data_IF_113669885834
#
_entry.id   IF_113669885834
#
_cell.length_a   1.000
_cell.length_b   1.000
_cell.length_c   1.000
_cell.angle_alpha   90.00
_cell.angle_beta   90.00
_cell.angle_gamma   90.00
#
_symmetry.space_group_name_H-M   'P 1'
#
loop_
_entity.id
_entity.type
_entity.pdbx_description
1 polymer ?
#
# COMPACT_ATOMS: atom_id res chain seq x y z
N UNK A 1 -39.06 -8.34 3.60
CA UNK A 1 -37.60 -9.04 4.74
C UNK A 1 -36.50 -8.20 3.87
N UNK A 2 -36.46 -7.75 3.35
CA UNK A 2 -34.77 -7.84 2.48
C UNK A 2 -34.11 -6.42 2.97
N UNK A 3 -33.47 -6.66 4.13
CA UNK A 3 -32.76 -5.49 3.92
C UNK A 3 -31.10 -4.80 3.25
N UNK A 4 -31.40 -5.17 2.07
CA UNK A 4 -30.54 -4.98 1.31
C UNK A 4 -29.08 -4.12 1.73
N UNK A 5 -28.23 -4.63 1.98
CA UNK A 5 -26.70 -4.10 1.87
C UNK A 5 -26.75 -2.63 0.79
N UNK A 6 -27.56 -1.77 1.33
CA UNK A 6 -27.10 -0.59 0.79
C UNK A 6 -26.05 0.09 1.28
N UNK A 7 -25.21 -0.06 1.35
CA UNK A 7 -23.71 0.99 1.52
C UNK A 7 -22.54 0.82 0.15
N UNK A 8 -23.20 0.67 -0.99
CA UNK A 8 -22.65 1.01 -2.53
C UNK A 8 -23.37 2.02 -3.16
N UNK A 9 -24.04 2.97 -2.44
CA UNK A 9 -24.78 4.08 -3.11
C UNK A 9 -23.40 5.53 -3.24
N UNK A 10 -22.19 5.03 -3.80
CA UNK A 10 -21.45 5.91 -4.39
C UNK A 10 -21.28 5.34 -6.17
N UNK A 11 -22.37 6.67 -7.14
CA UNK A 11 -22.74 6.49 -8.46
C UNK A 11 -21.16 6.93 -9.02
N UNK A 12 -19.67 6.48 -8.86
CA UNK A 12 -18.76 6.45 -9.09
C UNK A 12 -18.43 5.41 -9.86
N UNK A 13 -18.56 5.03 -11.49
CA UNK A 13 -18.52 3.95 -12.11
C UNK A 13 -17.18 3.06 -11.61
N UNK A 14 -17.24 2.25 -11.44
CA UNK A 14 -15.78 1.40 -10.72
C UNK A 14 -14.73 1.61 -11.70
N UNK A 15 -15.08 1.41 -13.07
CA UNK A 15 -14.16 2.38 -14.26
C UNK A 15 -13.34 3.17 -14.39
N UNK A 16 -14.21 4.22 -13.08
CA UNK A 16 -13.50 5.60 -12.73
C UNK A 16 -12.97 5.32 -11.18
N UNK A 17 -12.99 4.64 -10.52
CA UNK A 17 -12.13 4.07 -9.52
C UNK A 17 -10.64 3.22 -9.39
N UNK A 18 -11.10 2.81 -10.35
CA UNK A 18 -9.62 1.78 -10.69
C UNK A 18 -8.78 2.26 -11.76
N UNK A 19 -9.26 3.53 -12.63
CA UNK A 19 -8.36 4.71 -12.63
C UNK A 19 -7.99 5.63 -12.12
N UNK A 20 -8.50 6.05 -11.17
CA UNK A 20 -8.01 6.99 -10.14
C UNK A 20 -7.25 6.27 -9.42
N UNK A 21 -7.31 4.89 -8.62
CA UNK A 21 -6.49 4.02 -8.15
C UNK A 21 -5.19 3.66 -8.54
N UNK A 22 -5.41 3.65 -10.32
CA UNK A 22 -4.16 3.91 -11.38
C UNK A 22 -2.74 5.12 -11.26
N UNK A 23 -3.60 6.13 -10.84
CA UNK A 23 -2.82 7.28 -11.14
C UNK A 23 -2.16 7.21 -9.31
N UNK A 24 -3.31 6.56 -8.08
CA UNK A 24 -2.85 7.30 -7.09
C UNK A 24 -1.42 6.23 -7.01
N UNK A 25 -1.51 5.15 -7.14
CA UNK A 25 -0.41 4.18 -7.16
C UNK A 25 0.58 4.74 -7.68
N UNK A 26 0.98 5.28 -8.94
CA UNK A 26 2.01 5.80 -9.77
C UNK A 26 2.53 6.92 -8.53
N UNK A 27 1.30 7.59 -8.18
CA UNK A 27 1.88 9.05 -7.21
C UNK A 27 2.96 8.29 -6.40
N UNK A 28 2.15 7.46 -5.26
CA UNK A 28 2.51 6.82 -4.04
C UNK A 28 3.78 6.38 -5.10
N UNK A 29 4.05 5.56 -5.43
CA UNK A 29 5.52 4.69 -6.09
C UNK A 29 6.21 5.79 -6.43
N UNK A 30 6.10 6.98 -7.31
CA UNK A 30 6.95 7.75 -6.83
C UNK A 30 7.61 8.74 -5.99
N UNK A 31 6.37 8.96 -5.12
CA UNK A 31 6.68 9.81 -3.43
C UNK A 31 8.19 8.44 -2.64
N UNK A 32 7.42 7.21 -3.15
CA UNK A 32 8.53 6.32 -2.38
C UNK A 32 10.11 6.34 -3.14
N UNK A 33 10.10 6.64 -4.63
CA UNK A 33 11.47 6.56 -5.47
C UNK A 33 11.82 7.98 -5.01
N UNK A 34 11.26 8.91 -4.53
CA UNK A 34 11.63 10.53 -4.38
C UNK A 34 12.30 10.26 -3.29
N UNK A 35 11.99 9.82 -1.81
CA UNK A 35 12.70 8.90 -0.24
C UNK A 35 11.60 10.23 0.47
N UNK A 36 10.11 10.14 0.44
CA UNK A 36 9.26 10.77 1.21
C UNK A 36 8.33 9.52 1.81
N UNK A 37 8.91 8.46 1.52
CA UNK A 37 7.91 7.36 2.63
C UNK A 37 7.94 7.79 3.71
N UNK A 38 8.89 8.28 4.69
CA UNK A 38 8.61 8.87 6.06
C UNK A 38 8.23 9.75 6.66
N UNK A 39 8.19 10.78 5.28
CA UNK A 39 7.11 12.05 5.60
C UNK A 39 5.44 12.04 5.46
N UNK A 40 4.63 10.62 4.98
CA UNK A 40 3.90 10.45 4.36
C UNK A 40 3.21 8.88 5.67
N UNK A 41 4.32 8.03 5.71
CA UNK A 41 4.09 6.61 6.87
C UNK A 41 4.18 7.21 8.24
N UNK A 42 3.31 6.27 8.94
CA UNK A 42 3.10 6.47 10.17
C UNK A 42 2.19 7.59 10.47
N UNK A 43 1.63 8.65 9.83
CA UNK A 43 0.68 9.62 10.20
C UNK A 43 -0.13 8.66 10.59
N UNK A 44 -1.64 9.26 11.19
CA UNK A 44 -2.85 8.67 11.28
C UNK A 44 -3.75 8.84 10.40
N UNK A 45 -3.05 10.39 9.24
CA UNK A 45 -3.94 10.55 8.18
C UNK A 45 -3.58 9.49 7.23
N UNK A 46 -2.56 9.28 6.74
CA UNK A 46 -2.27 8.38 5.65
C UNK A 46 -1.68 7.13 5.74
N UNK A 47 -1.62 6.48 6.80
CA UNK A 47 -2.00 4.96 7.66
C UNK A 47 -0.57 4.62 7.34
N UNK A 48 -0.57 3.53 7.00
CA UNK A 48 0.73 2.68 7.13
C UNK A 48 0.78 1.97 5.83
N UNK A 49 1.44 2.46 5.04
CA UNK A 49 1.72 2.29 3.31
C UNK A 49 2.95 1.55 2.68
N UNK A 50 3.25 0.41 2.65
CA UNK A 50 4.31 -0.16 1.76
C UNK A 50 4.33 -0.54 0.15
N UNK A 51 5.06 -0.69 -0.66
CA UNK A 51 5.45 -0.62 -1.77
C UNK A 51 5.50 -2.29 -1.71
N UNK A 52 4.69 -2.70 -2.31
CA UNK A 52 5.16 -4.64 -2.74
C UNK A 52 5.62 -4.66 -4.37
N UNK A 53 6.66 -5.04 -4.32
CA UNK A 53 6.90 -5.71 -5.55
C UNK A 53 6.82 -7.34 -6.03
N UNK A 54 6.18 -7.38 -6.92
CA UNK A 54 5.26 -8.70 -7.31
C UNK A 54 5.74 -8.89 -9.25
N UNK A 55 5.98 -10.58 -9.55
CA UNK A 55 6.10 -10.81 -11.01
C UNK A 55 4.73 -10.96 -11.42
N UNK A 56 4.36 -10.51 -12.71
CA UNK A 56 3.36 -10.79 -13.45
C UNK A 56 2.72 -12.30 -13.75
N UNK A 57 1.84 -13.19 -13.50
CA UNK A 57 1.97 -14.25 -13.79
C UNK A 57 2.06 -14.96 -14.80
N UNK A 58 1.58 -13.93 -15.89
CA UNK A 58 1.64 -14.24 -17.21
C UNK A 58 2.93 -13.34 -18.11
N UNK A 59 3.28 -12.03 -17.68
CA UNK A 59 4.36 -11.06 -18.33
C UNK A 59 5.21 -11.69 -17.90
N UNK A 60 5.83 -12.07 -16.65
CA UNK A 60 7.17 -12.05 -15.93
C UNK A 60 7.66 -10.91 -15.00
N UNK A 61 6.71 -9.58 -15.89
CA UNK A 61 7.51 -8.11 -15.67
C UNK A 61 7.26 -7.71 -13.87
N UNK A 62 8.18 -7.17 -12.97
CA UNK A 62 7.73 -6.72 -12.54
C UNK A 62 6.98 -5.18 -12.39
N UNK A 63 5.89 -5.43 -10.91
CA UNK A 63 5.29 -4.71 -10.45
C UNK A 63 5.12 -3.89 -9.39
N UNK A 64 5.07 -2.82 -9.14
CA UNK A 64 4.98 -2.31 -8.11
C UNK A 64 3.68 -1.72 -7.46
N UNK A 65 3.03 -2.19 -6.11
CA UNK A 65 2.00 -1.71 -6.33
C UNK A 65 1.39 -1.31 -4.69
N UNK A 66 1.53 -0.50 -3.79
CA UNK A 66 1.28 0.20 -3.04
C UNK A 66 -0.44 -0.50 -2.13
N UNK A 67 -0.05 -0.72 -1.11
CA UNK A 67 -0.20 -1.51 -0.03
C UNK A 67 -0.55 -0.99 1.37
N UNK A 68 -1.62 -1.10 2.26
CA UNK A 68 -1.63 -1.13 3.71
C UNK A 68 -1.02 -2.06 4.38
N UNK A 69 -0.26 -1.90 5.41
CA UNK A 69 0.66 -2.85 6.13
C UNK A 69 0.29 -2.74 7.58
N UNK A 70 0.42 -3.70 8.30
CA UNK A 70 0.78 -3.98 9.75
C UNK A 70 1.91 -5.06 9.88
N UNK A 71 2.72 -4.63 11.27
CA UNK A 71 3.76 -5.36 12.02
C UNK A 71 3.33 -6.15 13.30
N UNK A 72 3.27 -7.72 13.16
CA UNK A 72 3.07 -8.57 14.39
C UNK A 72 3.96 -9.23 14.13
N UNK A 73 4.21 -9.89 15.59
CA UNK A 73 5.25 -10.98 15.36
C UNK A 73 6.38 -11.28 15.01
N UNK A 74 7.00 -9.99 14.30
CA UNK A 74 8.25 -9.95 13.24
C UNK A 74 7.79 -9.80 11.71
N UNK A 75 6.54 -10.43 11.74
CA UNK A 75 5.47 -10.70 9.95
C UNK A 75 4.50 -9.14 10.01
N UNK A 76 4.78 -9.07 8.75
CA UNK A 76 4.08 -8.21 7.92
C UNK A 76 3.33 -8.93 7.45
N UNK A 77 1.71 -8.17 7.41
CA UNK A 77 0.47 -8.76 7.08
C UNK A 77 0.15 -7.44 6.35
N UNK A 78 -0.66 -7.69 5.18
CA UNK A 78 -1.36 -7.07 4.10
C UNK A 78 -3.13 -7.07 4.19
N UNK A 79 -3.46 -6.16 3.33
CA UNK A 79 -5.11 -7.06 3.02
C UNK A 79 -5.15 -6.85 1.30
N UNK A 80 -5.70 -7.90 0.68
CA UNK A 80 -6.35 -7.41 -0.83
C UNK A 80 -7.76 -7.05 -0.31
N UNK A 81 -7.48 -5.51 -1.10
CA UNK A 81 -8.55 -4.93 -0.90
C UNK A 81 -10.10 -5.15 -1.34
N UNK A 82 -9.65 -5.73 -2.81
CA UNK A 82 -10.43 -6.51 -3.67
C UNK A 82 -10.66 -7.87 -3.84
N UNK A 83 -9.76 -8.22 -2.86
CA UNK A 83 -10.45 -9.48 -2.46
C UNK A 83 -9.92 -10.17 -3.70
N UNK A 84 -10.11 -11.80 -4.29
CA UNK A 84 -9.62 -12.29 -5.19
C UNK A 84 -9.46 -11.97 -6.96
N UNK A 85 -10.06 -10.88 -6.95
CA UNK A 85 -9.97 -10.41 -8.02
C UNK A 85 -8.63 -9.50 -8.19
N UNK A 86 -7.99 -9.30 -7.31
CA UNK A 86 -6.87 -8.23 -7.35
C UNK A 86 -5.62 -9.22 -8.42
N UNK A 87 -5.31 -8.62 -8.96
CA UNK A 87 -3.82 -9.09 -9.97
C UNK A 87 -2.99 -9.25 -9.10
N UNK A 88 -2.44 -8.18 -8.54
CA UNK A 88 -1.58 -8.21 -7.08
C UNK A 88 -1.41 -9.85 -6.72
N UNK A 89 -2.52 -10.05 -5.83
CA UNK A 89 -3.07 -10.78 -5.14
C UNK A 89 -2.77 -12.14 -6.24
N UNK A 90 -3.32 -12.34 -6.94
CA UNK A 90 -3.27 -13.94 -7.60
C UNK A 90 -1.86 -13.87 -8.45
N UNK A 91 -0.87 -12.96 -8.50
CA UNK A 91 0.35 -12.74 -8.84
C UNK A 91 1.18 -13.72 -7.92
N UNK A 92 0.88 -13.29 -6.40
CA UNK A 92 1.51 -13.80 -5.23
C UNK A 92 1.13 -15.53 -5.19
N UNK A 93 0.12 -15.75 -5.64
CA UNK A 93 -0.59 -16.94 -5.58
C UNK A 93 0.03 -17.91 -6.83
N UNK A 94 1.04 -17.01 -7.82
CA UNK A 94 1.52 -18.01 -8.63
C UNK A 94 3.37 -17.93 -8.33
N UNK A 95 3.72 -16.84 -7.75
CA UNK A 95 4.99 -16.70 -7.21
C UNK A 95 4.93 -16.29 -5.99
N UNK A 96 5.32 -16.65 -5.04
CA UNK A 96 5.05 -16.18 -3.52
C UNK A 96 6.21 -15.30 -3.53
N UNK A 97 7.41 -14.99 -3.94
CA UNK A 97 8.79 -14.14 -3.64
C UNK A 97 8.35 -12.81 -4.11
N UNK A 98 8.82 -11.78 -3.06
CA UNK A 98 8.28 -10.57 -2.91
C UNK A 98 9.48 -9.41 -2.91
N UNK A 99 9.58 -8.47 -2.71
CA UNK A 99 10.47 -7.48 -2.54
C UNK A 99 9.10 -6.67 -2.27
N UNK A 100 9.68 -5.97 -0.80
CA UNK A 100 8.81 -4.91 0.45
C UNK A 100 9.72 -4.10 0.28
N UNK A 101 9.16 -2.67 0.22
CA UNK A 101 9.74 -1.71 0.88
C UNK A 101 8.84 -1.23 1.53
N UNK A 102 10.01 -0.63 2.76
CA UNK A 102 9.15 0.29 4.42
C UNK A 102 9.75 1.12 4.70
N UNK A 103 9.60 1.97 5.69
CA UNK A 103 10.06 2.91 5.76
C UNK A 103 11.81 3.06 6.32
N UNK A 104 11.98 1.82 6.76
CA UNK A 104 12.94 0.91 7.52
C UNK A 104 13.62 0.37 6.59
N UNK A 105 13.11 0.51 5.62
CA UNK A 105 14.37 -0.05 4.45
C UNK A 105 13.39 -1.31 3.39
N UNK A 106 14.31 -1.67 2.50
CA UNK A 106 14.07 -2.79 1.67
C UNK A 106 13.86 -4.41 1.89
N UNK A 107 13.57 -5.33 1.71
CA UNK A 107 13.17 -6.95 2.60
C UNK A 107 12.82 -7.26 1.39
N UNK A 108 13.69 -9.14 1.12
CA UNK A 108 13.06 -9.99 0.06
C UNK A 108 12.22 -10.43 1.08
N UNK A 109 11.16 -10.83 0.91
CA UNK A 109 10.32 -12.00 1.48
C UNK A 109 9.64 -12.95 1.02
N UNK A 110 8.82 -13.43 1.70
CA UNK A 110 8.03 -14.63 1.05
C UNK A 110 6.37 -14.46 1.36
N UNK A 111 5.93 -14.40 0.52
CA UNK A 111 4.05 -14.28 0.69
C UNK A 111 3.38 -15.29 1.05
N UNK A 112 2.74 -15.72 1.61
CA UNK A 112 1.48 -16.66 2.40
C UNK A 112 -0.02 -15.98 2.49
N UNK A 113 -0.57 -16.40 2.08
CA UNK A 113 -2.59 -16.36 1.95
C UNK A 113 -2.72 -17.02 3.55
N UNK A 114 -3.08 -16.33 4.44
CA UNK A 114 -3.67 -17.00 6.08
C UNK A 114 -5.09 -17.13 5.49
N UNK A 115 -5.87 -18.71 5.35
CA UNK A 115 -7.22 -18.62 5.33
C UNK A 115 -7.24 -19.03 6.51
N UNK A 116 -8.55 -18.57 7.03
CA UNK A 116 -9.02 -19.14 8.46
C UNK A 116 -8.57 -19.18 10.12
N UNK A 117 -7.28 -18.34 9.94
CA UNK A 117 -5.91 -17.90 10.77
C UNK A 117 -7.21 -17.51 12.37
N UNK A 118 -6.92 -17.84 13.40
CA UNK A 118 -7.55 -17.30 14.53
C UNK A 118 -7.41 -16.24 14.81
N UNK A 119 -6.49 -15.18 14.43
CA UNK A 119 -6.36 -13.76 14.72
C UNK A 119 -6.50 -13.33 13.57
N UNK A 120 -7.25 -13.72 12.49
CA UNK A 120 -7.60 -13.01 11.05
C UNK A 120 -7.92 -12.05 11.27
N UNK A 121 -9.68 -11.73 11.98
CA UNK A 121 -10.65 -10.49 12.30
C UNK A 121 -9.22 -9.34 13.21
N UNK A 122 -8.81 -9.75 14.07
CA UNK A 122 -7.55 -9.24 14.76
C UNK A 122 -6.94 -8.29 13.71
N UNK A 123 -5.84 -9.03 12.73
CA UNK A 123 -5.59 -9.04 12.04
C UNK A 123 -5.92 -7.66 10.88
N UNK A 124 -7.17 -8.10 10.66
CA UNK A 124 -7.87 -7.34 9.31
C UNK A 124 -8.53 -5.88 10.05
N UNK A 125 -8.75 -6.01 11.33
CA UNK A 125 -9.17 -4.79 12.61
C UNK A 125 -8.17 -3.54 12.28
N UNK A 126 -6.80 -4.64 12.35
CA UNK A 126 -5.53 -3.52 12.62
C UNK A 126 -4.87 -2.98 11.20
N UNK A 127 -5.33 -3.31 10.13
CA UNK A 127 -5.23 -3.25 8.96
C UNK A 127 -6.13 -2.39 8.34
N UNK A 128 -7.27 -2.03 9.00
CA UNK A 128 -8.29 -0.93 8.65
C UNK A 128 -7.87 0.07 9.71
N UNK A 129 -7.41 -0.23 10.84
CA UNK A 129 -7.08 1.61 11.46
C UNK A 129 -5.88 1.82 10.82
N UNK A 130 -4.76 0.95 10.65
CA UNK A 130 -3.62 1.36 9.84
C UNK A 130 -3.86 1.77 8.38
N UNK A 131 -4.76 1.73 8.09
CA UNK A 131 -5.23 2.16 6.49
C UNK A 131 -5.91 3.74 6.31
N UNK A 132 -5.56 4.28 7.63
CA UNK A 132 -5.62 5.67 7.80
C UNK A 132 -7.00 6.46 6.82
N UNK A 133 -6.91 7.62 6.24
CA UNK A 133 -7.84 7.79 5.03
C UNK A 133 -8.52 6.61 4.42
N UNK A 134 -7.46 5.67 3.93
CA UNK A 134 -8.11 4.77 2.86
C UNK A 134 -9.37 3.93 3.21
N UNK A 135 -9.48 3.52 4.92
CA UNK A 135 -11.05 2.48 5.20
C UNK A 135 -12.27 4.14 5.09
N UNK A 136 -12.07 5.03 5.55
CA UNK A 136 -13.68 5.91 5.18
C UNK A 136 -13.77 6.56 3.35
N UNK A 137 -12.55 6.22 2.52
CA UNK A 137 -12.44 5.98 1.07
C UNK A 137 -12.82 5.04 0.54
N UNK A 138 -13.03 3.75 1.37
CA UNK A 138 -13.43 2.63 0.71
C UNK A 138 -14.72 2.51 1.67
N UNK A 139 -15.61 3.49 2.35
CA UNK A 139 -16.43 3.06 2.95
C UNK A 139 -16.50 1.94 3.94
N UNK A 140 -15.08 1.52 4.70
CA UNK A 140 -15.08 1.10 5.38
C UNK A 140 -14.75 2.11 7.04
N UNK A 141 -16.32 1.80 8.05
CA UNK A 141 -16.54 2.78 9.01
C UNK A 141 -16.25 1.81 10.31
N UNK A 142 -15.03 1.53 10.86
CA UNK A 142 -15.22 0.47 11.79
C UNK A 142 -15.99 0.58 13.22
N UNK A 143 -16.27 2.27 13.22
CA UNK A 143 -16.95 2.76 14.29
C UNK A 143 -18.53 2.77 14.38
N UNK A 144 -19.13 2.02 12.81
CA UNK A 144 -20.67 1.99 12.70
C UNK A 144 -21.13 0.91 12.47
N UNK A 145 -20.16 -0.58 12.17
CA UNK A 145 -20.28 -1.73 11.85
C UNK A 145 -20.29 -2.46 12.87
N UNK A 146 -21.34 -3.65 13.15
CA UNK A 146 -21.09 -4.48 14.31
C UNK A 146 -20.51 -5.99 14.15
N UNK A 147 -19.86 -6.41 14.94
CA UNK A 147 -19.03 -7.26 14.91
C UNK A 147 -18.96 -8.47 13.93
N UNK A 148 -21.06 -8.16 13.96
CA UNK A 148 -21.12 -9.40 12.94
C UNK A 148 -20.97 -9.15 10.94
N UNK A 149 -21.18 -7.94 11.10
CA UNK A 149 -20.68 -6.63 10.04
C UNK A 149 -19.75 -7.06 9.27
N UNK A 150 -18.85 -6.42 10.55
CA UNK A 150 -17.42 -6.69 9.78
C UNK A 150 -16.99 -8.00 9.48
N UNK A 151 -17.24 -9.14 10.49
CA UNK A 151 -17.12 -10.52 10.37
C UNK A 151 -17.48 -10.67 8.77
N UNK A 152 -18.31 -10.90 8.22
CA UNK A 152 -19.01 -10.56 6.83
C UNK A 152 -18.57 -10.37 5.79
N UNK A 153 -18.02 -9.03 6.00
CA UNK A 153 -17.31 -7.83 4.93
C UNK A 153 -15.57 -8.77 5.47
N UNK A 154 -15.23 -8.98 5.95
CA UNK A 154 -13.67 -9.29 6.48
C UNK A 154 -14.02 -10.99 5.66
N UNK A 155 -13.97 -11.64 5.39
CA UNK A 155 -14.44 -12.44 4.94
C UNK A 155 -14.58 -12.78 3.60
N UNK A 156 -14.57 -11.82 2.85
CA UNK A 156 -14.31 -11.28 1.31
C UNK A 156 -13.16 -10.97 1.03
N UNK A 157 -12.25 -10.47 2.26
CA UNK A 157 -10.64 -9.72 1.89
C UNK A 157 -9.84 -11.11 2.29
N UNK A 158 -8.81 -11.10 1.50
CA UNK A 158 -7.57 -12.32 1.48
C UNK A 158 -6.54 -11.63 2.38
N UNK A 159 -6.08 -12.02 3.15
CA UNK A 159 -5.34 -11.69 4.37
C UNK A 159 -3.73 -12.37 3.71
N UNK A 160 -2.65 -11.42 2.90
CA UNK A 160 -1.13 -11.95 3.21
C UNK A 160 -0.32 -11.38 4.34
N UNK A 161 0.09 -12.94 4.71
CA UNK A 161 1.32 -12.98 5.75
C UNK A 161 2.63 -12.49 4.39
N UNK A 162 3.26 -12.11 5.02
CA UNK A 162 5.15 -11.66 4.12
C UNK A 162 5.70 -12.15 5.25
N UNK A 163 6.52 -12.62 5.46
CA UNK A 163 8.23 -13.67 6.50
C UNK A 163 9.12 -12.51 5.47
N UNK A 164 9.97 -11.93 6.21
CA UNK A 164 10.74 -11.46 6.06
C UNK A 164 11.94 -12.16 5.63
N UNK A 165 12.74 -12.38 4.37
CA UNK A 165 14.49 -13.21 4.77
C UNK A 165 14.89 -12.56 4.61
N UNK A 166 15.57 -11.47 4.20
CA UNK A 166 16.65 -10.83 3.93
C UNK A 166 16.88 -9.47 3.48
N UNK A 167 17.50 -8.18 4.08
CA UNK A 167 17.86 -7.22 3.82
C UNK A 167 18.35 -6.91 2.50
N UNK A 168 17.75 -6.14 1.26
CA UNK A 168 18.12 -5.80 -0.25
C UNK A 168 19.09 -4.60 0.22
N UNK A 169 20.26 -4.63 -0.10
CA UNK A 169 20.44 -3.55 -0.03
C UNK A 169 21.14 -3.54 -1.76
N UNK A 170 21.36 -1.82 -2.28
CA UNK A 170 21.86 -1.40 -3.42
C UNK A 170 21.67 -0.95 -4.40
N UNK A 171 22.03 -0.44 -5.67
CA UNK A 171 20.60 0.53 -6.48
C UNK A 171 19.55 -0.32 -6.90
N UNK A 172 18.57 1.18 -7.34
CA UNK A 172 17.36 0.82 -7.37
C UNK A 172 16.44 0.01 -6.19
N UNK A 173 16.11 0.66 -5.21
CA UNK A 173 15.43 0.77 -4.43
C UNK A 173 14.58 1.99 -3.92
N UNK A 174 13.62 1.85 -3.07
CA UNK A 174 13.31 2.97 -2.26
C UNK A 174 13.99 4.30 -2.27
N UNK A 175 13.75 5.51 -2.70
CA UNK A 175 14.83 6.44 -2.92
C UNK A 175 15.83 6.97 -4.03
N UNK A 176 15.51 5.39 -4.96
CA UNK A 176 16.52 5.69 -6.40
C UNK A 176 16.43 7.19 -7.04
N UNK A 177 15.65 8.10 -6.69
CA UNK A 177 15.30 9.32 -7.17
C UNK A 177 15.44 10.34 -6.38
N UNK A 178 15.95 10.38 -5.34
CA UNK A 178 16.19 11.55 -4.15
C UNK A 178 17.87 11.91 -4.83
N UNK A 179 18.39 11.41 -5.75
CA UNK A 179 19.50 12.45 -5.90
C UNK A 179 18.52 13.45 -6.62
N UNK A 180 17.54 13.97 -7.43
CA UNK A 180 16.93 15.17 -7.67
C UNK A 180 17.16 16.30 -6.95
N UNK A 181 17.05 16.02 -5.48
CA UNK A 181 17.46 16.92 -4.44
C UNK A 181 18.39 17.87 -4.21
N UNK A 182 19.55 17.48 -4.30
CA UNK A 182 20.92 18.17 -4.30
C UNK A 182 21.03 19.08 -5.41
N UNK A 183 20.45 18.23 -6.35
CA UNK A 183 20.79 19.30 -7.81
C UNK A 183 19.53 20.34 -7.88
N UNK A 184 18.08 19.76 -7.73
CA UNK A 184 17.41 20.92 -7.82
C UNK A 184 17.56 22.11 -6.43
N UNK A 185 18.23 21.98 -5.44
CA UNK A 185 18.49 22.95 -4.75
C UNK A 185 19.45 23.85 -5.26
N UNK A 186 20.45 23.19 -5.48
CA UNK A 186 21.90 23.81 -6.03
C UNK A 186 21.10 25.12 -7.40
N UNK A 187 20.26 24.52 -8.35
CA UNK A 187 19.48 25.11 -8.94
C UNK A 187 18.79 26.44 -8.74
N UNK A 188 18.42 26.28 -7.63
CA UNK A 188 17.14 27.13 -6.83
C UNK A 188 18.36 28.57 -6.65
N UNK A 189 19.17 27.36 -5.60
CA UNK A 189 19.96 28.67 -4.83
C UNK A 189 21.12 29.38 -5.69
N UNK A 190 21.02 29.42 -7.29
CA UNK A 190 21.95 29.85 -8.18
C UNK A 190 20.77 30.79 -8.50
N UNK A 191 19.60 30.46 -9.26
CA UNK A 191 18.78 31.61 -9.08
C UNK A 191 18.19 32.32 -8.08
N UNK A 192 18.20 32.13 -7.04
CA UNK A 192 17.79 33.27 -5.85
C UNK A 192 19.38 34.30 -5.72
N UNK A 193 20.92 33.80 -5.91
CA UNK A 193 21.73 34.51 -6.32
C UNK A 193 21.75 35.40 -7.14
N UNK A 194 21.34 35.05 -8.35
CA UNK A 194 21.26 35.64 -9.71
C UNK A 194 20.04 36.94 -9.24
N UNK A 195 19.07 36.32 -9.12
CA UNK A 195 18.36 37.51 -8.64
C UNK A 195 18.74 38.24 -7.93
N UNK A 196 19.29 38.39 -7.05
CA UNK A 196 19.61 39.10 -5.48
C UNK A 196 20.61 40.61 -6.58
N UNK A 197 21.65 39.93 -7.27
CA UNK A 197 22.48 40.80 -8.15
C UNK A 197 21.95 41.63 -9.12
N UNK A 198 21.14 41.26 -9.66
CA UNK A 198 19.30 42.08 -10.39
C UNK A 198 18.71 43.03 -9.82
N UNK A 199 18.83 43.15 -8.43
CA UNK A 199 18.00 44.23 -7.72
C UNK A 199 19.56 45.52 -6.90
#
# INVERSE_FOLDING_TARGET
MQTEISFLNTQIPEAKIRRMFRYFNRFMVLMWRLGFERYFNGSTFAGNIMVLKHHGRKSGKPYLTPVNFVRMDGDIFCMAGFGETSDWYMNLQTNPEVEVWLPDGRWSGTAETLVGAENHLLILRQLIIASGFAAPAFGLHLDRMSEQELGKLLETYRLVRIKRNYALTGAGGPGDLAWIWPYSTLVLLLLLIFRRRRK
#
